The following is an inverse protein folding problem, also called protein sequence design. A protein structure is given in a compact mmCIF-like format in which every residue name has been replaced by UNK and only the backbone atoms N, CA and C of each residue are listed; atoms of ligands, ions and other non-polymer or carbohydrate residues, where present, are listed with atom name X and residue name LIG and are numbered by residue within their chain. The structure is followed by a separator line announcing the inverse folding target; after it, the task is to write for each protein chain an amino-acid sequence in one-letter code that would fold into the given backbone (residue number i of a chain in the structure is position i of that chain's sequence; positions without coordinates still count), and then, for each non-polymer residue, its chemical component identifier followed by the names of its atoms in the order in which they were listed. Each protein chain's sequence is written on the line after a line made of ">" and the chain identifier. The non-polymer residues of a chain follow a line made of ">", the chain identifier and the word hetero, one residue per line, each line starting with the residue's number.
data_IF_930430122919
#
_entry.id   IF_930430122919
#
_cell.length_a   1.000
_cell.length_b   1.000
_cell.length_c   1.000
_cell.angle_alpha   90.00
_cell.angle_beta   90.00
_cell.angle_gamma   90.00
#
_symmetry.space_group_name_H-M   'P 1'
#
loop_
_entity.id
_entity.type
_entity.pdbx_description
1 polymer ?
#
# COMPACT_ATOMS: atom_id res chain seq x y z
N UNK A 1 -20.66 5.04 -2.68
CA UNK A 1 -20.11 6.10 -1.98
C UNK A 1 -20.69 7.55 -1.98
N UNK A 2 -21.26 8.23 -0.52
CA UNK A 2 -21.90 9.18 -1.18
C UNK A 2 -20.64 10.08 -0.23
N UNK A 3 -21.63 11.70 -0.35
CA UNK A 3 -20.25 12.53 0.47
C UNK A 3 -19.94 12.21 1.72
N UNK A 4 -21.62 11.60 2.45
CA UNK A 4 -20.95 11.66 4.05
C UNK A 4 -20.16 9.86 3.80
N UNK A 5 -20.25 9.05 3.29
CA UNK A 5 -19.03 8.08 3.41
C UNK A 5 -18.06 8.33 3.20
N UNK A 6 -17.53 9.41 2.45
CA UNK A 6 -16.44 9.84 2.08
C UNK A 6 -16.01 10.96 3.11
N UNK A 7 -17.01 11.68 3.77
CA UNK A 7 -16.45 12.20 5.08
C UNK A 7 -15.79 11.11 6.01
N UNK A 8 -17.02 10.17 6.54
CA UNK A 8 -16.35 9.25 7.39
C UNK A 8 -14.82 8.12 6.98
N UNK A 9 -14.90 7.93 5.73
CA UNK A 9 -13.43 7.42 5.72
C UNK A 9 -12.36 8.49 5.20
N UNK A 10 -12.59 9.65 5.58
CA UNK A 10 -11.70 11.24 6.08
C UNK A 10 -11.27 11.44 7.27
N UNK A 11 -11.76 10.90 8.00
CA UNK A 11 -12.11 10.86 9.97
C UNK A 11 -11.19 9.55 9.75
N UNK A 12 -11.18 8.91 9.37
CA UNK A 12 -10.89 6.88 9.74
C UNK A 12 -9.75 6.74 8.96
N UNK A 13 -8.73 7.87 7.93
CA UNK A 13 -7.66 8.14 7.32
C UNK A 13 -7.00 8.65 7.56
N UNK A 14 -7.41 9.98 8.91
CA UNK A 14 -6.55 10.98 9.55
C UNK A 14 -6.08 10.00 11.14
N UNK A 15 -7.20 9.20 11.65
CA UNK A 15 -7.13 8.49 12.66
C UNK A 15 -7.82 7.34 12.99
N UNK A 16 -7.51 6.09 12.31
CA UNK A 16 -8.07 4.70 12.38
C UNK A 16 -8.42 4.17 13.46
N UNK A 17 -8.49 4.66 15.01
CA UNK A 17 -8.73 4.72 16.06
C UNK A 17 -10.14 5.62 16.61
N UNK A 18 -10.79 6.10 15.25
CA UNK A 18 -11.58 7.04 16.02
C UNK A 18 -12.37 6.39 16.31
N UNK A 19 -13.29 6.28 17.00
CA UNK A 19 -14.84 5.57 17.48
C UNK A 19 -16.00 6.25 16.64
N UNK A 20 -16.89 5.74 16.29
CA UNK A 20 -18.14 5.61 15.87
C UNK A 20 -18.58 7.09 16.42
N UNK A 21 -18.72 7.45 17.81
CA UNK A 21 -19.26 8.46 18.72
C UNK A 21 -18.48 9.46 18.30
N UNK A 22 -17.35 10.07 17.99
CA UNK A 22 -16.44 11.08 17.85
C UNK A 22 -16.28 11.28 15.82
N UNK A 23 -16.55 9.78 15.20
CA UNK A 23 -17.41 10.18 13.50
C UNK A 23 -18.63 10.75 13.62
N UNK A 24 -19.09 10.78 14.25
CA UNK A 24 -20.80 11.29 14.43
C UNK A 24 -20.74 12.53 14.44
N UNK A 25 -20.11 13.16 15.44
CA UNK A 25 -20.28 14.78 15.57
C UNK A 25 -19.78 15.48 14.16
N UNK A 26 -18.89 14.79 14.19
CA UNK A 26 -17.75 15.04 12.50
C UNK A 26 -18.70 15.67 11.12
N UNK A 27 -19.72 14.15 10.92
CA UNK A 27 -20.38 13.83 9.94
C UNK A 27 -22.06 14.52 9.81
N UNK A 28 -22.11 14.91 11.33
CA UNK A 28 -23.45 15.17 11.97
C UNK A 28 -24.87 14.04 11.21
N UNK A 29 -24.11 12.93 11.98
CA UNK A 29 -25.04 11.56 11.85
C UNK A 29 -25.32 11.26 13.31
N UNK A 30 -26.64 9.97 13.36
CA UNK A 30 -26.33 9.04 14.69
C UNK A 30 -25.37 8.34 14.81
N UNK A 31 -25.04 8.04 15.71
CA UNK A 31 -23.56 6.66 16.07
C UNK A 31 -24.15 5.86 14.81
N UNK A 32 -25.71 5.25 15.47
CA UNK A 32 -26.20 4.04 15.16
C UNK A 32 -25.67 4.54 13.43
N UNK A 33 -26.37 5.56 12.91
CA UNK A 33 -25.90 5.69 11.54
C UNK A 33 -24.63 5.61 10.97
N UNK A 34 -23.35 5.88 11.56
CA UNK A 34 -22.12 6.12 11.71
C UNK A 34 -21.58 4.58 11.33
N UNK A 35 -21.99 3.69 12.28
CA UNK A 35 -22.01 2.49 12.71
C UNK A 35 -22.42 1.62 11.06
N UNK A 36 -23.88 1.89 10.97
CA UNK A 36 -24.21 1.20 9.80
C UNK A 36 -23.78 1.43 8.91
N UNK A 37 -22.96 2.42 8.35
CA UNK A 37 -22.37 2.96 6.91
C UNK A 37 -20.99 2.60 7.13
N UNK A 38 -20.48 2.37 8.04
CA UNK A 38 -18.86 1.61 8.10
C UNK A 38 -18.93 0.08 7.91
N UNK A 39 -20.16 -0.87 8.56
CA UNK A 39 -20.18 -2.07 8.24
C UNK A 39 -20.38 -2.22 7.05
N UNK A 40 -21.23 -1.42 6.16
CA UNK A 40 -22.05 -1.84 4.63
C UNK A 40 -20.53 -1.02 4.12
N UNK A 41 -19.67 -0.38 4.58
CA UNK A 41 -18.57 0.15 3.45
C UNK A 41 -17.05 -1.41 3.63
N UNK A 42 -17.19 -1.80 4.72
CA UNK A 42 -16.66 -3.21 5.06
C UNK A 42 -17.21 -4.27 4.05
N UNK A 43 -18.14 -4.26 4.54
CA UNK A 43 -19.02 -5.79 3.87
C UNK A 43 -18.83 -5.36 2.50
N UNK A 44 -18.80 -4.30 1.66
CA UNK A 44 -18.54 -3.69 0.27
C UNK A 44 -17.03 -3.74 -0.16
N UNK A 45 -15.69 -4.25 0.66
CA UNK A 45 -14.98 -3.93 0.69
C UNK A 45 -13.97 -2.69 0.18
N UNK A 46 -14.55 -1.84 0.53
CA UNK A 46 -14.58 -0.53 0.32
C UNK A 46 -13.43 0.05 1.50
N UNK A 47 -13.87 -0.91 2.35
CA UNK A 47 -12.67 -0.74 3.99
C UNK A 47 -11.91 -2.19 3.83
N UNK A 48 -10.82 -2.31 3.19
CA UNK A 48 -9.95 -3.63 3.69
C UNK A 48 -9.51 -4.01 4.46
N UNK A 49 -8.88 -2.82 5.61
CA UNK A 49 -8.84 -2.69 7.23
C UNK A 49 -8.76 -2.13 7.87
N UNK A 50 -8.12 -2.17 9.11
CA UNK A 50 -7.69 -0.73 9.78
C UNK A 50 -6.12 -1.33 9.96
N UNK A 51 -5.23 -0.26 10.11
CA UNK A 51 -3.71 -0.53 9.86
C UNK A 51 -2.91 0.87 11.41
N UNK A 52 -2.21 0.13 12.00
CA UNK A 52 -1.48 1.40 12.15
C UNK A 52 -0.09 1.54 11.27
N UNK A 53 0.03 2.76 11.40
CA UNK A 53 1.72 3.40 10.65
C UNK A 53 2.79 2.89 11.96
N UNK A 54 3.72 2.32 11.34
CA UNK A 54 4.51 2.38 12.42
C UNK A 54 5.97 2.83 11.40
N UNK A 55 6.85 3.99 12.61
CA UNK A 55 8.36 4.46 11.91
C UNK A 55 8.85 2.88 11.85
N UNK A 56 9.27 2.75 10.43
CA UNK A 56 10.18 2.11 9.73
C UNK A 56 11.64 2.30 10.60
N UNK A 57 12.17 3.22 10.54
CA UNK A 57 13.64 3.00 11.41
C UNK A 57 13.17 3.14 12.86
N UNK A 58 12.17 2.96 13.22
CA UNK A 58 12.69 2.74 15.14
C UNK A 58 12.41 1.67 15.28
N UNK A 59 11.49 0.75 13.68
CA UNK A 59 11.20 -0.95 13.98
C UNK A 59 12.61 -1.73 13.11
N UNK A 60 13.99 -0.85 12.86
CA UNK A 60 14.91 -1.53 12.23
C UNK A 60 14.90 -1.37 10.92
N UNK A 61 14.43 -0.97 10.03
CA UNK A 61 14.34 -0.50 8.87
C UNK A 61 15.00 0.49 8.57
N UNK A 62 16.50 0.52 8.53
CA UNK A 62 17.36 1.38 8.19
C UNK A 62 17.85 2.04 6.61
N UNK A 63 17.58 0.98 5.82
CA UNK A 63 17.98 1.43 4.47
C UNK A 63 16.20 0.54 3.54
N UNK A 64 16.32 1.34 2.73
CA UNK A 64 14.93 0.99 1.97
C UNK A 64 15.47 1.44 0.29
N UNK A 65 15.00 0.25 -0.69
CA UNK A 65 15.51 0.74 -1.95
C UNK A 65 14.21 0.44 -2.85
N UNK A 66 14.17 0.93 -3.85
CA UNK A 66 13.14 0.68 -5.11
C UNK A 66 13.95 -0.54 -6.02
N UNK A 67 13.82 -1.47 -6.65
CA UNK A 67 14.41 -2.16 -7.64
C UNK A 67 12.75 -2.35 -8.79
N UNK A 68 13.41 -2.41 -10.14
CA UNK A 68 12.66 -2.89 -11.10
C UNK A 68 13.29 -4.38 -11.35
N UNK A 69 12.43 -5.09 -11.84
CA UNK A 69 12.89 -6.39 -12.26
C UNK A 69 12.06 -6.39 -13.85
N UNK A 70 12.87 -7.49 -14.46
CA UNK A 70 12.46 -7.63 -16.16
C UNK A 70 12.46 -9.10 -15.98
N UNK A 71 11.81 -10.35 -16.58
CA UNK A 71 11.75 -11.25 -16.87
C UNK A 71 11.80 -11.43 -18.56
N UNK A 72 12.80 -12.77 -18.55
CA UNK A 72 12.91 -13.15 -19.90
C UNK A 72 11.25 -13.68 -20.60
N UNK A 73 10.64 -14.08 -19.90
CA UNK A 73 9.39 -14.52 -20.09
C UNK A 73 8.30 -14.73 -19.20
N UNK A 74 6.86 -14.38 -20.24
CA UNK A 74 5.52 -14.01 -18.91
C UNK A 74 5.14 -15.22 -18.37
N UNK A 75 5.98 -16.63 -18.53
CA UNK A 75 5.40 -18.29 -17.97
C UNK A 75 6.01 -17.88 -16.84
N UNK A 76 7.31 -17.31 -16.12
CA UNK A 76 7.82 -17.46 -15.02
C UNK A 76 7.10 -16.45 -14.07
N UNK A 77 6.00 -15.13 -14.46
CA UNK A 77 5.30 -14.50 -14.07
C UNK A 77 4.37 -15.16 -12.09
N UNK A 78 4.07 -16.19 -12.56
CA UNK A 78 3.30 -16.80 -11.38
C UNK A 78 4.17 -17.32 -10.32
N UNK A 79 5.56 -17.74 -10.55
CA UNK A 79 6.63 -18.22 -9.41
C UNK A 79 7.33 -17.36 -8.77
N UNK A 80 7.17 -16.02 -10.06
CA UNK A 80 8.01 -14.88 -9.45
C UNK A 80 6.83 -13.87 -8.36
N UNK A 81 5.34 -14.00 -8.94
CA UNK A 81 4.90 -13.30 -7.99
C UNK A 81 4.64 -14.18 -6.44
N UNK A 82 4.96 -15.39 -6.24
CA UNK A 82 4.91 -16.04 -5.14
C UNK A 82 5.95 -15.92 -4.81
N UNK A 83 7.30 -15.81 -4.59
CA UNK A 83 8.56 -15.39 -4.35
C UNK A 83 8.31 -14.36 -3.86
N UNK A 84 7.72 -13.35 -4.29
CA UNK A 84 7.96 -11.86 -4.08
C UNK A 84 6.30 -11.79 -3.02
N UNK A 85 5.89 -12.65 -3.09
CA UNK A 85 4.77 -12.29 -1.57
C UNK A 85 5.15 -12.87 -0.09
N UNK A 86 6.31 -13.56 -0.33
CA UNK A 86 6.36 -14.48 0.51
C UNK A 86 8.07 -13.98 1.27
N UNK A 87 8.91 -12.87 0.58
CA UNK A 87 9.71 -12.73 0.91
C UNK A 87 9.65 -11.41 1.96
N UNK A 88 10.49 -11.88 3.11
CA UNK A 88 9.71 -10.70 4.19
C UNK A 88 10.51 -9.50 4.06
N UNK A 89 11.31 -9.29 3.27
CA UNK A 89 12.32 -7.74 2.87
C UNK A 89 11.36 -7.18 2.35
N UNK A 90 10.40 -7.74 1.07
CA UNK A 90 9.56 -6.90 0.26
C UNK A 90 8.27 -6.21 0.78
N UNK A 91 8.37 -5.02 0.84
CA UNK A 91 7.19 -4.37 1.82
C UNK A 91 6.36 -4.32 0.52
N UNK A 92 6.59 -4.31 -1.05
CA UNK A 92 5.31 -4.06 -1.76
C UNK A 92 5.95 -4.40 -2.84
N UNK A 93 5.13 -4.82 -3.71
CA UNK A 93 5.27 -5.04 -5.62
C UNK A 93 4.46 -5.06 -6.38
N UNK A 94 4.49 -4.22 -7.04
CA UNK A 94 3.40 -4.35 -8.43
C UNK A 94 4.23 -4.10 -9.62
N UNK A 95 3.07 -5.24 -10.62
CA UNK A 95 3.30 -5.07 -11.75
C UNK A 95 3.00 -4.11 -12.73
N UNK A 96 3.52 -3.61 -13.64
CA UNK A 96 4.11 -2.36 -14.22
C UNK A 96 3.98 -2.67 -15.74
N UNK A 97 4.01 -1.48 -16.69
CA UNK A 97 3.78 -1.10 -17.50
C UNK A 97 5.26 -0.47 -17.91
N UNK A 98 6.26 -0.51 -19.24
CA UNK A 98 6.86 -0.39 -19.73
C UNK A 98 8.40 -0.99 -19.73
N UNK A 99 9.31 -0.10 -19.64
CA UNK A 99 10.75 -1.52 -19.67
C UNK A 99 11.08 -2.33 -18.78
N UNK A 100 10.53 -2.40 -17.57
CA UNK A 100 10.30 -3.51 -16.66
C UNK A 100 9.37 -3.65 -15.94
N UNK A 101 8.77 -5.25 -15.80
CA UNK A 101 7.26 -5.97 -15.75
C UNK A 101 7.18 -5.83 -14.27
N UNK A 102 8.13 -5.61 -13.54
CA UNK A 102 7.78 -5.30 -11.69
C UNK A 102 8.87 -4.01 -11.46
N UNK A 103 7.91 -3.32 -10.52
CA UNK A 103 8.79 -2.70 -9.45
C UNK A 103 8.22 -3.00 -7.93
N UNK A 104 9.16 -3.18 -6.76
CA UNK A 104 9.38 -3.30 -6.09
C UNK A 104 9.85 -2.45 -4.64
N UNK A 105 9.10 -2.47 -3.53
CA UNK A 105 9.70 -1.47 -2.41
C UNK A 105 10.72 -2.55 -1.19
N UNK A 106 11.94 -2.31 -1.17
CA UNK A 106 12.62 -3.34 0.14
C UNK A 106 13.08 -2.31 1.01
N UNK A 107 12.67 -3.07 2.30
CA UNK A 107 13.46 -2.87 3.45
C UNK A 107 13.53 -3.63 4.12
N UNK A 108 15.27 -3.17 4.41
CA UNK A 108 16.50 -3.40 5.19
C UNK A 108 17.19 -3.29 6.47
N UNK A 109 17.66 -3.54 7.28
CA UNK A 109 18.42 -3.31 8.42
C UNK A 109 19.33 -2.23 7.73
N UNK A 110 20.01 -2.92 7.01
CA UNK A 110 21.87 -2.50 6.12
C UNK A 110 21.82 -2.60 5.12
N UNK A 111 23.31 -2.16 4.74
CA UNK A 111 23.65 -2.29 2.97
C UNK A 111 23.94 -3.93 2.72
N UNK A 112 24.03 -4.91 4.03
CA UNK A 112 24.80 -5.80 3.81
C UNK A 112 23.78 -6.86 3.67
N UNK A 113 22.81 -6.46 4.30
CA UNK A 113 21.24 -6.97 4.22
C UNK A 113 20.79 -7.01 2.89
N UNK A 114 20.43 -5.69 2.51
CA UNK A 114 20.52 -5.30 1.19
C UNK A 114 21.01 -6.27 -0.35
N UNK A 115 22.38 -6.32 -0.11
CA UNK A 115 22.93 -7.27 -1.07
C UNK A 115 22.90 -8.46 -0.89
N UNK A 116 22.20 -9.33 0.02
CA UNK A 116 21.61 -10.68 -0.20
C UNK A 116 20.01 -10.54 -0.50
N UNK A 117 19.17 -9.41 -0.66
CA UNK A 117 17.97 -9.10 -0.80
C UNK A 117 18.00 -9.78 -2.60
N UNK A 118 19.02 -8.49 -2.83
CA UNK A 118 19.10 -8.01 -4.35
C UNK A 118 19.91 -9.50 -4.65
N UNK A 119 20.62 -9.90 -4.28
CA UNK A 119 21.18 -11.95 -4.81
C UNK A 119 19.87 -12.59 -4.66
N UNK A 120 18.99 -13.07 -4.13
CA UNK A 120 17.95 -13.88 -3.73
C UNK A 120 16.71 -13.41 -5.21
N UNK A 121 16.57 -12.38 -5.03
CA UNK A 121 15.50 -11.58 -6.46
C UNK A 121 16.05 -11.78 -7.46
N UNK A 122 17.53 -12.39 -7.64
CA UNK A 122 18.59 -12.25 -8.94
C UNK A 122 18.62 -13.43 -9.28
N UNK A 123 18.48 -14.64 -8.40
CA UNK A 123 18.34 -15.90 -8.44
C UNK A 123 17.37 -16.75 -8.68
N UNK A 124 15.54 -15.55 -8.85
CA UNK A 124 14.68 -16.17 -9.04
C UNK A 124 14.52 -16.65 -10.69
N UNK A 125 13.92 -17.77 -11.22
CA UNK A 125 13.88 -18.06 -12.18
C UNK A 125 13.03 -17.26 -13.34
N UNK A 126 13.62 -16.75 -14.44
CA UNK A 126 13.43 -15.62 -15.73
C UNK A 126 13.23 -14.38 -15.34
N UNK A 127 14.08 -14.05 -14.05
CA UNK A 127 14.79 -12.51 -14.16
C UNK A 127 16.29 -12.79 -14.88
N UNK A 128 15.98 -11.49 -15.46
CA UNK A 128 16.88 -11.11 -16.52
C UNK A 128 17.61 -10.08 -16.34
N UNK A 129 16.91 -9.22 -16.22
CA UNK A 129 17.29 -7.56 -15.31
C UNK A 129 16.76 -6.84 -14.27
N UNK A 130 17.81 -6.50 -13.20
CA UNK A 130 17.28 -5.44 -12.34
C UNK A 130 18.11 -4.76 -12.28
N UNK A 131 17.30 -3.44 -11.74
CA UNK A 131 17.89 -1.70 -11.73
C UNK A 131 17.63 -1.73 -10.06
N UNK A 132 18.54 -1.13 -9.55
CA UNK A 132 18.24 -0.58 -8.07
C UNK A 132 18.61 0.59 -7.38
N UNK A 133 17.63 1.68 -6.84
CA UNK A 133 17.41 2.81 -6.58
C UNK A 133 17.36 2.41 -5.07
N UNK A 134 18.53 3.44 -3.71
CA UNK A 134 18.62 3.38 -2.60
C UNK A 134 17.50 4.96 -2.40
N UNK A 135 16.62 4.54 -1.58
CA UNK A 135 15.91 5.93 -1.02
C UNK A 135 16.92 6.68 -0.08
N UNK A 136 16.92 7.59 -0.26
CA UNK A 136 17.50 8.71 0.01
C UNK A 136 16.91 9.22 1.28
N UNK A 137 15.12 9.73 0.88
CA UNK A 137 14.34 10.55 1.71
C UNK A 137 12.89 10.39 1.41
N UNK A 138 11.88 9.74 2.30
CA UNK A 138 10.99 9.72 1.58
C UNK A 138 9.85 11.02 1.85
N UNK A 139 9.71 12.22 0.76
CA UNK A 139 9.38 13.66 0.75
C UNK A 139 7.81 13.10 1.08
N UNK A 140 7.44 12.18 0.76
CA UNK A 140 5.52 12.07 1.05
C UNK A 140 5.27 10.48 1.17
N UNK A 141 4.81 10.36 2.43
CA UNK A 141 3.95 8.62 2.68
C UNK A 141 3.14 9.21 3.09
N UNK A 142 1.77 8.39 2.55
CA UNK A 142 0.26 8.47 2.77
C UNK A 142 0.07 6.87 3.02
N UNK A 143 -0.57 6.15 4.38
CA UNK A 143 -0.88 4.66 4.24
C UNK A 143 -1.79 4.78 3.61
N UNK A 144 -3.23 5.60 3.25
CA UNK A 144 -4.10 4.95 2.54
C UNK A 144 -4.15 6.23 1.36
N UNK A 145 -5.43 5.90 0.19
CA UNK A 145 -5.88 7.49 -0.31
C UNK A 145 -6.59 8.01 0.34
N UNK A 146 -6.78 9.65 -0.16
CA UNK A 146 -7.33 10.56 -0.13
C UNK A 146 -9.27 10.11 -0.61
N UNK A 147 -9.78 10.04 0.12
CA UNK A 147 -11.85 9.78 -0.54
C UNK A 147 -12.04 10.46 -1.15
N UNK A 148 -12.11 10.30 -2.98
CA UNK A 148 -12.87 11.29 -3.97
C UNK A 148 -14.07 11.06 -4.33
N UNK A 149 -15.20 12.21 -3.44
CA UNK A 149 -16.54 12.05 -4.25
C UNK A 149 -16.32 11.82 -5.73
N UNK A 150 -17.66 11.14 -6.58
CA UNK A 150 -18.03 11.44 -7.51
C UNK A 150 -18.33 12.77 -7.71
N UNK A 151 -17.92 14.03 -8.80
CA UNK A 151 -18.29 14.92 -8.70
C UNK A 151 -19.86 14.79 -9.30
N UNK A 152 -21.19 15.41 -9.02
CA UNK A 152 -22.58 15.10 -9.01
C UNK A 152 -22.43 16.05 -10.67
N UNK A 153 -22.32 15.07 -12.02
CA UNK A 153 -22.64 15.84 -12.90
C UNK A 153 -23.89 16.67 -13.05
N UNK A 154 -23.78 17.89 -13.16
CA UNK A 154 -25.16 18.65 -13.21
C UNK A 154 -26.12 18.22 -14.06
N UNK A 155 -27.28 17.75 -13.42
CA UNK A 155 -28.35 17.57 -14.83
C UNK A 155 -28.25 18.58 -15.50
N UNK A 156 -28.61 17.66 -16.80
CA UNK A 156 -28.56 18.39 -17.90
C UNK A 156 -30.28 18.88 -17.97
#
# INVERSE_FOLDING_TARGET
>A
MDRIDANILKCLTKDARMNASQISQQVNLSVSAVIERMKKMEASGLIRGYTAVIDERQAGVNVQAMISIRLEHPKYNQEFNHQMCVHESVMECFYITGDFDYIARIGVSSTEELTKVLHDIKQIPGVSLTRTYVVLDNVKQNSSVIPRTKAVQPLK
#
